data_IF_331060880247
#
_entry.id   IF_331060880247
#
_cell.length_a   1.000
_cell.length_b   1.000
_cell.length_c   1.000
_cell.angle_alpha   90.00
_cell.angle_beta   90.00
_cell.angle_gamma   90.00
#
_symmetry.space_group_name_H-M   'P 1'
#
loop_
_entity.id
_entity.type
_entity.pdbx_description
1 polymer ?
#
# COMPACT_ATOMS: atom_id res chain seq x y z
N UNK A 1 9.43 2.02 -10.81
CA UNK A 1 8.42 1.94 -10.08
C UNK A 1 7.85 0.03 -10.15
N UNK A 2 7.72 0.58 -8.89
CA UNK A 2 6.56 -1.29 -8.46
C UNK A 2 5.24 -1.37 -7.92
N UNK A 3 4.68 -2.23 -8.52
CA UNK A 3 3.12 -2.20 -7.49
C UNK A 3 3.43 -2.59 -6.21
N UNK A 4 2.53 -1.69 -5.16
CA UNK A 4 2.49 -1.85 -3.95
C UNK A 4 1.01 -2.11 -3.79
N UNK A 5 1.19 -2.93 -2.49
CA UNK A 5 -0.28 -2.87 -2.04
C UNK A 5 -0.17 -2.50 -0.17
N UNK A 6 -0.70 -1.75 -0.16
CA UNK A 6 -0.35 -1.46 1.50
C UNK A 6 -1.38 -1.41 2.24
N UNK A 7 -1.37 -2.01 3.53
CA UNK A 7 -2.74 -2.47 4.43
C UNK A 7 -2.76 -1.62 5.46
N UNK A 8 -3.91 -0.98 5.89
CA UNK A 8 -4.29 0.06 6.60
C UNK A 8 -4.99 -0.49 8.01
N UNK A 9 -4.48 0.19 9.16
CA UNK A 9 -5.83 -0.50 10.14
C UNK A 9 -6.90 0.14 10.45
N UNK A 10 -7.83 0.69 9.46
CA UNK A 10 -8.70 1.18 9.44
C UNK A 10 -9.89 1.67 10.61
N UNK A 11 -9.42 0.39 11.41
CA UNK A 11 -10.52 0.36 12.78
C UNK A 11 -9.45 1.77 14.07
N UNK A 12 -8.64 1.56 13.88
CA UNK A 12 -7.59 2.17 14.54
C UNK A 12 -7.38 4.02 13.71
N UNK A 13 -7.50 3.79 12.78
CA UNK A 13 -7.29 5.35 12.20
C UNK A 13 -8.53 5.65 12.41
N UNK A 14 -10.01 5.25 12.04
CA UNK A 14 -10.91 5.92 12.15
C UNK A 14 -11.12 6.48 14.05
N UNK A 15 -10.58 5.77 15.03
CA UNK A 15 -10.91 6.81 15.81
C UNK A 15 -10.32 8.06 16.37
N UNK A 16 -9.58 8.57 15.64
CA UNK A 16 -8.60 9.70 15.57
C UNK A 16 -7.88 10.27 14.25
N UNK A 17 -7.99 10.62 13.83
CA UNK A 17 -6.81 11.32 12.54
C UNK A 17 -5.46 11.22 12.58
N UNK A 18 -5.24 11.70 13.91
CA UNK A 18 -3.62 11.35 14.45
C UNK A 18 -3.08 10.32 14.46
N UNK A 19 -3.76 9.19 14.06
CA UNK A 19 -3.46 7.91 14.36
C UNK A 19 -3.14 7.01 12.56
N UNK A 20 -3.30 8.15 11.62
CA UNK A 20 -3.08 7.46 10.36
C UNK A 20 -1.79 6.98 10.52
N UNK A 21 -0.61 7.52 11.27
CA UNK A 21 0.95 6.73 10.84
C UNK A 21 1.12 5.33 11.29
N UNK A 22 0.36 5.43 12.45
CA UNK A 22 0.69 4.29 13.65
C UNK A 22 -0.47 3.04 12.51
N UNK A 23 -1.80 3.28 12.04
CA UNK A 23 -2.60 2.98 11.88
C UNK A 23 -2.01 1.77 9.87
N UNK A 24 -0.65 2.90 9.75
CA UNK A 24 0.02 1.59 8.11
C UNK A 24 1.22 1.50 9.08
N UNK A 25 1.36 0.77 10.44
CA UNK A 25 2.19 0.09 10.50
C UNK A 25 1.81 -1.66 10.14
N UNK A 26 1.52 -1.91 9.58
CA UNK A 26 1.37 -3.25 8.81
C UNK A 26 1.88 -3.96 7.95
N UNK A 27 2.14 -5.03 7.41
CA UNK A 27 2.64 -5.61 6.17
C UNK A 27 2.24 -5.16 5.17
N UNK A 28 3.21 -4.82 3.87
CA UNK A 28 2.71 -4.41 2.68
C UNK A 28 3.53 -5.31 2.12
N UNK A 29 3.11 -5.37 0.67
CA UNK A 29 3.40 -6.24 -0.53
C UNK A 29 3.77 -5.19 -1.50
N UNK A 30 5.21 -5.60 -2.31
CA UNK A 30 6.08 -4.65 -3.40
C UNK A 30 6.52 -5.95 -4.26
N UNK A 31 6.01 -5.35 -5.57
CA UNK A 31 6.58 -6.24 -6.54
C UNK A 31 5.45 -6.87 -7.33
N UNK A 32 5.56 -8.18 -7.99
CA UNK A 32 6.55 -8.73 -8.28
C UNK A 32 7.83 -8.46 -9.15
N UNK A 33 7.27 -7.07 -10.04
CA UNK A 33 8.34 -6.30 -11.20
C UNK A 33 8.95 -4.92 -10.34
N UNK A 34 9.94 -4.48 -11.18
CA UNK A 34 10.80 -3.18 -11.25
C UNK A 34 10.80 -3.03 -12.79
N UNK A 35 9.66 -1.80 -12.77
CA UNK A 35 10.03 -0.81 -13.94
C UNK A 35 10.74 0.11 -13.84
N UNK A 36 11.77 -0.04 -14.55
CA UNK A 36 13.01 1.12 -14.68
C UNK A 36 12.00 1.97 -15.55
N UNK A 37 12.33 3.66 -15.49
CA UNK A 37 11.81 4.72 -16.56
C UNK A 37 10.52 4.63 -16.75
N UNK A 38 10.03 4.32 -16.17
CA UNK A 38 8.63 4.11 -16.28
C UNK A 38 7.61 5.68 -16.28
N UNK A 39 7.15 6.04 -17.26
CA UNK A 39 5.81 7.30 -17.14
C UNK A 39 5.20 7.14 -16.01
N UNK A 40 5.30 8.40 -15.34
CA UNK A 40 4.34 8.75 -14.20
C UNK A 40 3.25 9.76 -13.75
N UNK A 41 3.07 9.71 -15.36
CA UNK A 41 2.38 11.43 -15.52
C UNK A 41 0.70 10.76 -15.21
N UNK A 42 0.34 9.41 -16.01
CA UNK A 42 -0.89 8.83 -15.44
C UNK A 42 -0.59 6.87 -16.05
N UNK A 43 -0.76 6.18 -14.55
CA UNK A 43 -0.34 4.78 -15.11
C UNK A 43 -2.15 4.33 -14.59
N UNK A 44 -3.13 3.92 -15.31
CA UNK A 44 -4.20 3.06 -15.37
C UNK A 44 -4.00 1.28 -15.06
N UNK A 45 -4.98 1.29 -14.06
CA UNK A 45 -4.91 0.21 -13.40
C UNK A 45 -6.35 -0.61 -13.04
N UNK A 46 -6.14 -1.49 -11.91
CA UNK A 46 -7.62 -2.29 -11.56
C UNK A 46 -7.03 -2.83 -10.37
N UNK A 47 -7.69 -2.81 -9.50
CA UNK A 47 -7.58 -3.56 -7.94
C UNK A 47 -8.67 -4.35 -7.65
N UNK A 48 -8.82 -5.96 -7.02
CA UNK A 48 -9.97 -6.49 -7.06
C UNK A 48 -9.46 -7.21 -5.42
N UNK A 49 -10.37 -7.80 -5.17
CA UNK A 49 -10.70 -8.55 -4.05
C UNK A 49 -11.42 -10.22 -4.49
N UNK A 50 -10.81 -11.13 -4.19
CA UNK A 50 -11.20 -12.90 -4.68
C UNK A 50 -11.34 -13.25 -3.29
N UNK A 51 -12.54 -13.59 -3.31
CA UNK A 51 -13.01 -14.91 -1.88
C UNK A 51 -13.42 -16.42 -2.47
N UNK A 52 -13.00 -16.92 -1.91
CA UNK A 52 -13.40 -18.41 -2.71
C UNK A 52 -13.40 -18.50 -4.10
N UNK A 53 -12.29 -18.34 -4.88
CA UNK A 53 -12.48 -18.28 -6.27
C UNK A 53 -13.49 -17.10 -6.94
N UNK A 54 -14.05 -16.00 -6.46
CA UNK A 54 -15.19 -15.27 -7.02
C UNK A 54 -15.00 -13.84 -6.51
N UNK A 55 -14.81 -12.68 -7.53
CA UNK A 55 -14.22 -11.56 -7.46
C UNK A 55 -15.55 -10.99 -6.18
N UNK A 56 -15.22 -10.35 -5.45
CA UNK A 56 -16.06 -10.17 -4.43
C UNK A 56 -15.83 -8.81 -4.61
N UNK A 57 -15.43 -7.92 -4.90
CA UNK A 57 -15.03 -6.59 -4.87
C UNK A 57 -14.49 -6.37 -6.54
N UNK A 58 -14.14 -5.33 -6.91
CA UNK A 58 -13.25 -4.43 -7.93
C UNK A 58 -13.50 -3.39 -8.29
N UNK A 59 -12.56 -2.65 -8.82
CA UNK A 59 -12.40 -0.70 -9.57
C UNK A 59 -11.47 -0.69 -10.37
N UNK A 60 -11.90 -0.35 -11.29
CA UNK A 60 -10.94 0.87 -11.86
C UNK A 60 -9.94 1.85 -11.24
N UNK A 61 -8.49 1.85 -10.90
CA UNK A 61 -7.91 2.47 -10.71
C UNK A 61 -6.58 3.77 -11.93
N UNK A 62 -6.69 4.75 -11.10
CA UNK A 62 -5.28 5.32 -11.95
C UNK A 62 -4.38 5.45 -10.50
N UNK A 63 -2.78 5.97 -10.63
CA UNK A 63 -1.99 6.70 -10.31
C UNK A 63 -1.20 7.67 -11.16
N UNK A 64 -0.30 8.63 -10.45
CA UNK A 64 0.30 9.09 -11.45
C UNK A 64 0.17 10.72 -11.09
N UNK A 65 0.98 11.83 -11.28
CA UNK A 65 1.04 12.94 -11.09
C UNK A 65 0.09 13.89 -11.67
N UNK A 66 -1.02 13.53 -12.89
CA UNK A 66 -1.59 14.35 -13.41
C UNK A 66 -3.14 13.91 -12.47
N UNK A 67 -3.09 12.48 -11.31
CA UNK A 67 -4.04 12.78 -10.67
C UNK A 67 -3.97 12.67 -9.47
N UNK A 68 -2.51 13.37 -9.14
CA UNK A 68 -2.18 13.76 -7.53
C UNK A 68 -2.00 14.81 -7.04
N UNK A 69 -2.52 15.09 -5.70
CA UNK A 69 -2.54 16.36 -4.89
C UNK A 69 -1.47 17.05 -4.78
N UNK A 70 0.01 16.33 -5.02
CA UNK A 70 0.99 16.71 -5.05
C UNK A 70 1.91 16.40 -6.06
N UNK A 71 3.36 17.34 -6.62
CA UNK A 71 3.70 16.34 -7.63
C UNK A 71 5.06 15.82 -7.09
N UNK A 72 5.79 14.64 -7.71
CA UNK A 72 6.59 13.90 -7.14
C UNK A 72 8.08 14.98 -6.69
N UNK A 73 8.55 15.72 -7.28
CA UNK A 73 9.34 16.61 -7.08
C UNK A 73 8.90 17.05 -5.45
N UNK A 74 7.69 17.65 -5.47
CA UNK A 74 7.51 18.42 -4.02
C UNK A 74 7.90 17.01 -3.16
N UNK A 75 6.98 16.17 -3.08
CA UNK A 75 7.50 14.79 -1.65
C UNK A 75 8.79 14.42 -1.74
N UNK A 76 8.92 14.31 -2.58
CA UNK A 76 11.10 14.09 -2.86
C UNK A 76 11.72 15.03 -2.17
N UNK A 77 11.05 16.56 -2.62
CA UNK A 77 11.81 17.48 -1.42
C UNK A 77 11.58 17.77 -0.08
N UNK A 78 10.59 17.59 0.09
CA UNK A 78 10.25 17.23 1.39
C UNK A 78 10.25 16.23 2.37
N UNK A 79 10.65 14.95 1.47
CA UNK A 79 11.54 13.96 2.54
C UNK A 79 12.60 13.74 2.25
N UNK A 80 13.69 14.32 1.46
CA UNK A 80 14.90 14.49 1.65
C UNK A 80 15.52 15.28 1.90
N UNK A 81 14.61 16.63 2.69
CA UNK A 81 15.51 17.80 3.05
C UNK A 81 15.73 17.43 4.62
N UNK A 82 15.83 16.15 5.11
CA UNK A 82 16.11 16.17 6.39
C UNK A 82 17.42 14.93 6.10
N UNK A 83 18.21 15.04 6.54
CA UNK A 83 19.69 15.26 6.48
C UNK A 83 20.01 13.14 6.88
N UNK A 84 19.16 13.02 7.47
CA UNK A 84 18.97 11.45 8.35
C UNK A 84 18.25 10.47 7.08
N UNK A 85 17.49 10.97 6.48
CA UNK A 85 16.80 10.61 5.00
C UNK A 85 17.81 10.19 4.21
N UNK A 86 19.11 11.18 4.03
CA UNK A 86 20.21 10.70 2.84
C UNK A 86 21.22 10.14 3.45
N UNK A 87 21.56 9.02 3.87
CA UNK A 87 22.34 8.28 4.17
C UNK A 87 22.67 7.48 2.94
N UNK A 88 23.66 7.31 2.79
CA UNK A 88 24.40 6.24 1.63
C UNK A 88 24.23 4.80 1.77
N UNK A 89 23.25 4.04 0.79
CA UNK A 89 22.95 2.86 1.27
C UNK A 89 21.33 2.38 1.54
N UNK A 90 20.80 3.58 1.81
CA UNK A 90 19.16 3.52 2.36
C UNK A 90 18.53 3.01 1.11
N UNK A 91 17.51 2.55 0.80
CA UNK A 91 16.12 2.75 0.29
C UNK A 91 15.19 2.91 0.31
N UNK A 92 14.77 4.03 -0.10
CA UNK A 92 13.16 4.94 0.23
C UNK A 92 12.70 4.02 -0.59
N UNK A 93 10.79 3.16 0.03
CA UNK A 93 10.02 3.14 -0.72
C UNK A 93 8.62 4.00 -0.45
N UNK A 94 8.07 4.65 -1.19
CA UNK A 94 6.98 6.28 -1.70
C UNK A 94 5.90 5.01 -2.07
N UNK A 95 4.84 5.05 -1.43
CA UNK A 95 3.56 4.61 -1.46
C UNK A 95 2.73 5.52 -2.04
N UNK A 96 2.21 5.18 -3.43
CA UNK A 96 1.07 6.26 -4.23
C UNK A 96 0.14 6.19 -4.06
N UNK A 97 -0.74 6.47 -3.58
CA UNK A 97 -2.12 6.32 -3.76
C UNK A 97 -2.86 6.28 -4.99
N UNK A 98 -3.85 5.26 -5.23
CA UNK A 98 -4.87 5.12 -6.67
C UNK A 98 -6.26 5.55 -6.31
N UNK A 99 -6.58 5.92 -5.29
CA UNK A 99 -7.93 5.97 -4.86
C UNK A 99 -9.05 4.66 -5.06
N UNK A 100 -8.56 4.00 -4.27
CA UNK A 100 -9.31 2.65 -4.13
C UNK A 100 -9.59 2.38 -3.00
N UNK A 101 -10.45 2.54 -1.73
CA UNK A 101 -11.04 2.17 -0.78
C UNK A 101 -12.15 1.44 -0.29
N UNK A 102 -11.81 -0.21 -0.28
CA UNK A 102 -12.87 -1.36 -0.22
C UNK A 102 -13.21 -1.33 1.48
N UNK A 103 -12.40 -0.66 2.21
CA UNK A 103 -13.29 -0.47 3.24
C UNK A 103 -14.69 0.46 3.38
N UNK A 104 -14.76 1.95 2.72
CA UNK A 104 -15.28 2.61 2.40
C UNK A 104 -16.52 2.37 1.92
N UNK A 105 -16.26 1.19 1.20
CA UNK A 105 -17.46 0.62 0.69
C UNK A 105 -17.82 -1.04 1.38
N UNK A 106 -17.44 -0.68 2.74
CA UNK A 106 -18.26 -1.95 3.47
C UNK A 106 -17.74 -3.27 3.15
N UNK A 107 -16.50 -3.38 2.41
CA UNK A 107 -15.69 -4.55 2.46
C UNK A 107 -15.21 -5.17 3.41
N UNK A 108 -15.70 -6.05 4.09
CA UNK A 108 -15.09 -6.95 5.70
C UNK A 108 -14.13 -7.77 4.94
N UNK A 109 -13.11 -8.05 4.94
CA UNK A 109 -11.88 -8.58 4.15
C UNK A 109 -12.08 -10.01 5.90
N UNK A 110 -11.48 -10.84 5.10
CA UNK A 110 -11.36 -12.55 5.84
C UNK A 110 -10.42 -13.19 5.33
N UNK A 111 -9.92 -14.05 6.40
CA UNK A 111 -8.79 -15.13 6.40
C UNK A 111 -8.78 -15.73 4.88
N UNK A 112 -7.80 -15.27 4.36
CA UNK A 112 -8.14 -16.61 2.76
C UNK A 112 -8.27 -15.25 1.30
N UNK A 113 -8.51 -14.52 1.82
CA UNK A 113 -9.23 -13.26 0.65
C UNK A 113 -7.90 -13.43 0.13
N UNK A 114 -7.77 -12.99 -1.39
CA UNK A 114 -7.24 -13.25 -2.12
C UNK A 114 -7.02 -11.61 -2.79
N UNK A 115 -6.06 -10.44 -2.29
CA UNK A 115 -5.89 -8.85 -3.13
C UNK A 115 -5.22 -9.01 -4.49
N UNK A 116 -5.36 -8.13 -5.63
CA UNK A 116 -5.08 -7.89 -6.66
C UNK A 116 -5.10 -6.63 -7.24
N UNK A 117 -3.87 -6.37 -7.20
CA UNK A 117 -3.88 -5.21 -7.85
C UNK A 117 -2.75 -5.32 -9.44
N UNK A 118 -3.05 -4.27 -10.09
CA UNK A 118 -2.52 -4.24 -11.12
C UNK A 118 -2.38 -3.48 -11.93
N UNK A 119 -1.30 -2.79 -12.48
CA UNK A 119 -1.42 -1.69 -13.51
C UNK A 119 -0.70 -1.39 -14.82
N UNK A 120 -1.01 -1.02 -15.90
CA UNK A 120 -0.99 -0.46 -17.29
C UNK A 120 1.22 -0.21 -17.28
N UNK A 121 1.90 -1.19 -18.45
CA UNK A 121 3.10 -1.26 -18.45
C UNK A 121 3.86 -2.18 -17.16
N UNK A 122 3.07 -2.85 -16.29
CA UNK A 122 3.61 -4.11 -15.72
C UNK A 122 3.52 -5.55 -16.02
N UNK A 123 3.94 -6.12 -16.46
CA UNK A 123 3.65 -7.54 -16.46
C UNK A 123 2.67 -8.40 -15.76
N UNK A 124 3.07 -8.63 -14.36
CA UNK A 124 1.91 -9.52 -13.74
C UNK A 124 1.23 -8.52 -12.69
N UNK A 125 0.26 -9.08 -12.11
CA UNK A 125 -0.41 -8.51 -10.83
C UNK A 125 0.10 -8.89 -9.91
N UNK A 126 0.31 -7.69 -8.74
CA UNK A 126 0.35 -8.06 -7.54
C UNK A 126 -0.34 -9.14 -7.04
N UNK A 127 -0.67 -9.87 -6.32
CA UNK A 127 -1.45 -10.75 -5.76
C UNK A 127 -1.00 -11.16 -4.32
N UNK A 128 -1.89 -10.88 -3.46
CA UNK A 128 -1.50 -11.36 -1.90
C UNK A 128 -2.82 -11.63 -1.03
N UNK A 129 -2.65 -12.83 -0.56
CA UNK A 129 -3.79 -13.89 0.03
C UNK A 129 -3.57 -13.25 1.98
N UNK A 130 -5.00 -12.38 2.29
CA UNK A 130 -4.51 -12.17 3.59
C UNK A 130 -4.55 -13.08 4.52
N UNK A 131 -3.66 -12.85 5.39
CA UNK A 131 -3.72 -14.00 6.78
C UNK A 131 -3.58 -13.04 7.86
N UNK A 132 -4.96 -13.22 8.38
CA UNK A 132 -5.87 -12.88 9.96
C UNK A 132 -4.63 -13.46 10.84
N UNK A 133 -4.04 -13.40 11.94
CA UNK A 133 -3.42 -13.11 13.31
C UNK A 133 -5.08 -13.81 14.05
N UNK A 134 -5.00 -15.06 14.34
CA UNK A 134 -5.84 -15.91 15.32
C UNK A 134 -4.98 -15.80 16.59
N UNK A 135 -3.61 -15.29 16.87
CA UNK A 135 -3.09 -15.50 18.31
C UNK A 135 -3.82 -14.08 19.29
N UNK A 136 -3.82 -14.23 20.50
CA UNK A 136 -4.11 -13.03 21.52
C UNK A 136 -2.24 -12.39 21.13
N UNK A 137 -1.85 -11.51 20.82
CA UNK A 137 -0.93 -10.62 21.03
C UNK A 137 -0.55 -10.80 22.57
N UNK A 138 0.94 -11.21 22.67
CA UNK A 138 1.52 -11.18 23.94
C UNK A 138 2.11 -10.03 23.99
N UNK A 139 2.10 -9.24 25.75
CA UNK A 139 2.83 -7.86 25.50
C UNK A 139 4.14 -8.80 25.78
N UNK A 140 5.41 -7.78 24.78
CA UNK A 140 6.83 -7.80 24.51
C UNK A 140 7.10 -7.11 25.97
N UNK A 141 7.59 -7.80 26.27
CA UNK A 141 9.33 -7.15 27.17
C UNK A 141 10.75 -6.87 26.83
N UNK A 142 11.42 -6.13 27.35
CA UNK A 142 12.75 -5.97 26.66
C UNK A 142 13.17 -7.08 27.63
N UNK A 143 13.95 -7.63 27.30
CA UNK A 143 15.08 -9.03 28.20
C UNK A 143 16.31 -7.55 28.30
N UNK A 144 17.08 -7.59 29.51
CA UNK A 144 18.25 -7.04 29.79
C UNK A 144 19.43 -7.87 28.83
N UNK A 145 20.07 -7.60 28.16
CA UNK A 145 21.39 -8.43 27.62
C UNK A 145 22.11 -9.20 28.50
#
# INVERSE_FOLDING_TARGET
MAIGNEFSDHIFEKKNYLYLAASKLMPCAIGPELVLDADFQRVPGEVSIERAGKTLWQREIATGESVMSHSLANLEHHHFKHALHRRPGDVHIHFLGADAFSFGEGIALQNGDIMQVSFEGFGRPLRNPLSVESSKRKMFAATPL
#
